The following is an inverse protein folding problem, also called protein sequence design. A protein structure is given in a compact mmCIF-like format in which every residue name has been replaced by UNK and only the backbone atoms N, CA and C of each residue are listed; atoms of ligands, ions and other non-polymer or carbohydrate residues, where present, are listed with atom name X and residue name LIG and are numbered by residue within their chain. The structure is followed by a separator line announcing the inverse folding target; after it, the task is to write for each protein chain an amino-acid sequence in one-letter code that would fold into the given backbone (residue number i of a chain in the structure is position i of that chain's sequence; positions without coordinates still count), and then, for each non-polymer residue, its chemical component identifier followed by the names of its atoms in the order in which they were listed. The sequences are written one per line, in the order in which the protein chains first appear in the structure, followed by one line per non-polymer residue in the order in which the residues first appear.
data_IF_763391954135
#
_entry.id   IF_763391954135
#
_cell.length_a   1.000
_cell.length_b   1.000
_cell.length_c   1.000
_cell.angle_alpha   90.00
_cell.angle_beta   90.00
_cell.angle_gamma   90.00
#
_symmetry.space_group_name_H-M   'P 1'
#
loop_
_entity.id
_entity.type
_entity.pdbx_description
1 polymer ?
#
# COMPACT_ATOMS: atom_id res chain seq x y z
N UNK A 1 26.08 37.29 -11.05
CA UNK A 1 25.28 36.49 -11.60
C UNK A 1 24.63 35.37 -9.99
N UNK A 2 23.64 36.03 -9.19
CA UNK A 2 23.45 35.45 -8.07
C UNK A 2 22.18 34.48 -8.38
N UNK A 3 23.00 33.26 -8.80
CA UNK A 3 21.91 32.26 -8.72
C UNK A 3 21.37 31.44 -7.18
N UNK A 4 20.51 32.39 -6.09
CA UNK A 4 20.16 31.51 -5.32
C UNK A 4 19.17 31.21 -5.32
N UNK A 5 19.06 29.68 -5.84
CA UNK A 5 18.15 28.68 -5.26
C UNK A 5 17.33 28.91 -4.05
N UNK A 6 16.49 29.75 -3.57
CA UNK A 6 15.41 29.59 -2.55
C UNK A 6 15.05 28.92 -2.48
N UNK A 7 15.42 27.18 -2.83
CA UNK A 7 14.21 26.52 -2.12
C UNK A 7 13.47 26.17 -1.15
N UNK A 8 12.27 26.20 -1.03
CA UNK A 8 11.78 27.09 -0.22
C UNK A 8 11.86 25.56 1.11
N UNK A 9 12.06 26.21 2.29
CA UNK A 9 11.91 25.58 3.66
C UNK A 9 10.97 24.42 3.67
N UNK A 10 9.80 24.55 3.63
CA UNK A 10 8.46 24.11 3.48
C UNK A 10 7.80 23.83 2.37
N UNK A 11 7.20 22.19 1.85
CA UNK A 11 6.88 21.94 0.97
C UNK A 11 5.53 21.77 1.32
N UNK A 12 4.34 22.17 0.66
CA UNK A 12 2.88 22.35 1.26
C UNK A 12 2.64 20.49 0.92
N UNK A 13 1.99 19.85 1.15
CA UNK A 13 1.53 18.78 1.34
C UNK A 13 0.03 18.66 1.61
N UNK A 14 -0.82 17.63 1.60
CA UNK A 14 -2.31 17.62 1.69
C UNK A 14 -2.05 16.59 2.96
N UNK A 15 -2.16 16.58 4.20
CA UNK A 15 -2.80 16.06 5.29
C UNK A 15 -4.31 15.87 5.22
N UNK A 16 -4.63 14.42 5.26
CA UNK A 16 -6.18 13.92 5.46
C UNK A 16 -6.49 13.16 6.49
N UNK A 17 -7.54 14.07 6.92
CA UNK A 17 -8.26 13.98 8.30
C UNK A 17 -9.13 12.79 8.69
N UNK A 18 -8.85 11.76 9.41
CA UNK A 18 -9.84 10.23 9.34
C UNK A 18 -10.82 10.61 10.47
N UNK A 19 -11.63 9.66 9.94
CA UNK A 19 -13.33 10.19 10.38
C UNK A 19 -13.72 10.00 11.37
N UNK A 20 -12.94 9.17 12.44
CA UNK A 20 -12.86 9.11 13.89
C UNK A 20 -12.33 10.29 14.51
N UNK A 21 -11.69 11.00 13.75
CA UNK A 21 -11.04 12.33 14.66
C UNK A 21 -12.41 13.16 14.43
N UNK A 22 -13.27 13.27 13.79
CA UNK A 22 -14.36 14.14 13.73
C UNK A 22 -15.42 13.48 14.44
N UNK A 23 -15.57 12.24 14.51
CA UNK A 23 -16.84 11.87 15.56
C UNK A 23 -16.31 11.47 17.07
N UNK A 24 -14.79 11.61 17.04
CA UNK A 24 -15.11 11.37 18.65
C UNK A 24 -14.35 12.39 18.91
N UNK A 25 -13.89 13.11 18.34
CA UNK A 25 -12.74 14.58 18.97
C UNK A 25 -13.14 15.73 18.19
N UNK A 26 -13.16 17.16 19.17
CA UNK A 26 -12.71 18.46 18.09
C UNK A 26 -11.15 18.62 16.63
N UNK A 27 -12.20 18.62 15.91
CA UNK A 27 -10.87 18.16 14.49
C UNK A 27 -9.81 19.69 15.37
N UNK A 28 -7.88 19.43 14.74
CA UNK A 28 -7.15 20.35 15.73
C UNK A 28 -7.70 22.13 14.64
N UNK A 29 -6.97 22.77 14.96
CA UNK A 29 -6.38 24.46 13.86
C UNK A 29 -8.44 24.55 13.95
N UNK A 30 -8.04 25.86 13.55
CA UNK A 30 -9.33 26.52 12.90
C UNK A 30 -10.78 25.51 12.95
N UNK A 31 -11.50 26.99 13.26
CA UNK A 31 -12.99 26.15 13.77
C UNK A 31 -13.74 26.20 12.32
N UNK A 32 -13.39 26.80 11.08
CA UNK A 32 -13.64 27.00 9.79
C UNK A 32 -13.19 25.78 9.01
N UNK A 33 -12.36 25.23 9.61
CA UNK A 33 -11.76 23.96 8.85
C UNK A 33 -11.99 22.88 9.19
N UNK A 34 -12.73 22.84 10.83
CA UNK A 34 -13.29 21.33 11.26
C UNK A 34 -14.03 20.77 10.23
N UNK A 35 -14.58 21.21 9.29
CA UNK A 35 -15.27 20.44 7.89
C UNK A 35 -14.61 19.55 7.11
N UNK A 36 -13.64 20.50 6.89
CA UNK A 36 -12.33 20.00 5.61
C UNK A 36 -12.09 18.36 6.17
N UNK A 37 -12.28 17.79 4.82
CA UNK A 37 -11.64 16.17 5.03
C UNK A 37 -10.11 16.32 5.05
N UNK A 38 -9.24 17.18 4.43
CA UNK A 38 -8.41 17.91 3.99
C UNK A 38 -7.85 18.89 4.90
N UNK A 39 -6.36 19.03 4.92
CA UNK A 39 -5.64 20.08 5.24
C UNK A 39 -4.44 20.06 4.27
N UNK A 40 -3.80 21.44 4.15
CA UNK A 40 -2.81 22.00 3.71
C UNK A 40 -2.15 21.72 5.01
N UNK A 41 -0.85 20.65 4.96
CA UNK A 41 0.09 20.65 6.19
C UNK A 41 1.86 21.09 5.43
N UNK A 42 2.72 21.41 6.34
CA UNK A 42 3.90 21.63 5.86
C UNK A 42 5.28 20.99 5.95
N UNK A 43 5.53 20.00 4.88
CA UNK A 43 7.01 18.89 5.11
C UNK A 43 8.16 20.10 5.38
N UNK A 44 8.37 20.21 6.63
CA UNK A 44 9.98 20.60 7.04
C UNK A 44 11.16 20.11 6.12
N UNK A 45 11.56 20.69 5.29
CA UNK A 45 12.62 20.48 3.96
C UNK A 45 13.97 20.55 5.27
N UNK A 46 14.30 21.26 5.39
CA UNK A 46 15.31 22.09 6.91
C UNK A 46 15.29 20.62 7.67
N UNK A 47 14.54 19.90 8.32
CA UNK A 47 14.91 18.83 8.80
C UNK A 47 15.34 17.77 7.54
N UNK A 48 14.35 17.57 6.86
CA UNK A 48 14.81 16.11 6.22
C UNK A 48 16.28 16.26 5.80
N UNK A 49 16.64 17.34 5.63
CA UNK A 49 18.56 17.67 4.95
C UNK A 49 19.34 17.54 6.15
N UNK A 50 19.00 17.89 7.30
CA UNK A 50 19.18 17.60 8.16
C UNK A 50 19.59 16.05 8.65
N UNK A 51 18.53 15.22 9.01
CA UNK A 51 19.07 13.93 8.70
C UNK A 51 19.63 13.03 8.26
N UNK A 52 19.42 13.61 6.78
CA UNK A 52 20.43 12.93 5.70
C UNK A 52 20.00 11.69 5.02
N UNK A 53 20.19 11.27 4.53
CA UNK A 53 20.42 10.03 4.23
C UNK A 53 21.07 8.43 4.64
N UNK A 54 20.54 7.56 4.80
CA UNK A 54 21.18 6.50 4.94
C UNK A 54 22.88 6.29 4.22
N UNK A 55 23.96 5.68 4.18
CA UNK A 55 25.00 5.03 3.57
C UNK A 55 24.73 4.02 2.90
N UNK A 56 25.03 3.97 1.26
CA UNK A 56 24.95 3.28 0.37
C UNK A 56 22.95 2.54 0.44
N UNK A 57 22.32 3.75 0.31
CA UNK A 57 20.79 3.35 0.14
C UNK A 57 20.57 2.39 -0.80
N UNK A 58 21.31 2.80 -2.10
CA UNK A 58 20.98 2.23 -3.49
C UNK A 58 21.32 0.69 -3.47
N UNK A 59 22.51 0.39 -2.80
CA UNK A 59 23.11 -1.10 -2.85
C UNK A 59 22.53 -1.70 -1.95
N UNK A 60 22.01 -1.15 -0.74
CA UNK A 60 20.85 -1.90 0.14
C UNK A 60 19.65 -2.07 -0.63
N UNK A 61 18.92 -1.21 -1.23
CA UNK A 61 17.53 -1.36 -1.97
C UNK A 61 17.61 -2.39 -2.87
N UNK A 62 18.51 -2.64 -3.80
CA UNK A 62 19.11 -3.52 -4.91
C UNK A 62 19.59 -4.59 -4.22
N UNK A 63 20.13 -4.78 -2.94
CA UNK A 63 20.19 -6.34 -2.36
C UNK A 63 19.01 -6.74 -1.86
N UNK A 64 18.37 -5.89 -1.15
CA UNK A 64 16.97 -5.99 -0.97
C UNK A 64 15.87 -7.19 -1.84
N UNK A 65 16.27 -6.50 -3.48
CA UNK A 65 15.70 -7.70 -4.42
C UNK A 65 15.80 -9.21 -4.58
N UNK A 66 17.65 -9.17 -4.37
CA UNK A 66 17.87 -11.04 -4.04
C UNK A 66 17.21 -11.42 -3.47
N UNK A 67 17.32 -10.57 -1.94
CA UNK A 67 16.33 -11.88 -0.97
C UNK A 67 14.66 -11.72 -1.03
N UNK A 68 14.03 -10.87 -1.97
CA UNK A 68 12.78 -10.72 -2.12
C UNK A 68 12.64 -11.77 -3.02
N UNK A 69 13.37 -11.80 -4.20
CA UNK A 69 13.01 -12.42 -5.22
C UNK A 69 13.45 -14.03 -5.08
N UNK A 70 14.35 -14.35 -3.95
CA UNK A 70 14.86 -15.98 -3.83
C UNK A 70 14.60 -16.53 -2.90
N UNK A 71 12.99 -15.81 -2.29
CA UNK A 71 12.59 -15.79 -1.13
C UNK A 71 10.91 -17.10 -1.58
N UNK A 72 10.86 -17.78 -0.61
CA UNK A 72 9.52 -18.73 -0.95
C UNK A 72 8.20 -17.92 -0.78
N UNK A 73 8.31 -16.71 -0.69
CA UNK A 73 6.84 -15.65 -0.16
C UNK A 73 6.68 -15.07 -0.97
N UNK A 74 7.83 -14.86 -2.23
CA UNK A 74 7.91 -14.08 -3.57
C UNK A 74 7.31 -15.05 -4.51
N UNK A 75 7.47 -16.59 -4.70
CA UNK A 75 7.07 -17.84 -5.82
C UNK A 75 5.86 -17.89 -5.25
N UNK A 76 5.52 -18.20 -3.89
CA UNK A 76 3.83 -18.17 -3.60
C UNK A 76 3.41 -16.97 -4.16
N UNK A 77 3.41 -15.73 -3.89
CA UNK A 77 3.00 -14.20 -4.38
C UNK A 77 2.47 -14.20 -5.66
N UNK A 78 3.97 -14.55 -6.17
CA UNK A 78 3.28 -14.67 -8.43
C UNK A 78 2.36 -15.56 -8.43
N UNK A 79 2.33 -16.82 -7.97
CA UNK A 79 2.03 -17.87 -7.88
C UNK A 79 0.45 -17.29 -8.02
N UNK A 80 -0.52 -16.83 -6.46
CA UNK A 80 -1.55 -16.31 -6.51
C UNK A 80 -1.58 -15.09 -7.36
N UNK A 81 -1.05 -14.49 -7.47
CA UNK A 81 -1.30 -13.21 -8.41
C UNK A 81 -1.63 -13.84 -9.77
N UNK A 82 -0.40 -15.20 -10.35
CA UNK A 82 -1.28 -15.75 -11.75
C UNK A 82 -2.59 -16.32 -11.77
N UNK A 83 -2.74 -16.59 -10.17
CA UNK A 83 -3.98 -17.30 -10.56
C UNK A 83 -5.96 -16.32 -10.57
N UNK A 84 -5.37 -15.86 -9.34
CA UNK A 84 -5.92 -14.17 -9.01
C UNK A 84 -6.91 -13.40 -10.43
N UNK A 85 -5.77 -13.26 -10.96
CA UNK A 85 -5.61 -12.56 -12.16
C UNK A 85 -5.94 -13.30 -13.58
N UNK A 86 -5.73 -14.26 -13.38
CA UNK A 86 -5.84 -15.03 -14.94
C UNK A 86 -7.00 -14.48 -15.56
N UNK A 87 -7.98 -14.42 -15.53
CA UNK A 87 -9.47 -13.74 -16.22
C UNK A 87 -9.59 -12.41 -15.91
N UNK A 88 -8.81 -11.81 -15.13
CA UNK A 88 -9.16 -10.46 -14.99
C UNK A 88 -8.17 -8.99 -15.50
N UNK A 89 -9.04 -7.77 -16.22
CA UNK A 89 -7.80 -7.12 -17.05
C UNK A 89 -7.55 -6.25 -15.69
N UNK A 90 -6.30 -5.66 -15.75
CA UNK A 90 -5.37 -5.00 -14.50
C UNK A 90 -4.80 -4.26 -15.50
N UNK A 91 -4.81 -2.54 -15.43
CA UNK A 91 -4.40 -1.84 -16.25
C UNK A 91 -3.22 -0.91 -15.63
N UNK A 92 -3.85 -1.00 -14.07
CA UNK A 92 -3.11 0.01 -13.21
C UNK A 92 -2.61 -1.08 -11.93
N UNK A 93 -1.23 -0.40 -11.42
CA UNK A 93 -1.16 -0.75 -9.54
C UNK A 93 -1.03 0.56 -9.24
N UNK A 94 -1.84 0.67 -7.93
CA UNK A 94 -1.85 2.11 -7.37
C UNK A 94 -1.21 2.13 -6.01
N UNK A 95 -0.08 2.22 -5.63
CA UNK A 95 0.05 2.28 -4.15
C UNK A 95 0.34 3.63 -2.93
N UNK A 96 0.15 3.30 -2.41
CA UNK A 96 -0.35 4.29 -1.21
C UNK A 96 0.85 4.03 0.14
N UNK A 97 1.71 4.70 0.35
CA UNK A 97 2.37 5.11 1.49
C UNK A 97 3.41 3.73 1.66
N UNK A 98 4.11 3.74 0.99
CA UNK A 98 4.97 2.57 0.90
C UNK A 98 6.57 2.72 1.66
N UNK A 99 6.56 3.99 1.78
CA UNK A 99 7.38 4.08 2.86
C UNK A 99 8.81 4.74 2.25
N UNK A 100 9.29 6.17 2.33
CA UNK A 100 10.47 6.77 1.95
C UNK A 100 11.52 5.31 2.58
N UNK A 101 12.85 4.96 1.73
CA UNK A 101 13.76 3.72 2.49
C UNK A 101 15.36 4.45 2.06
N UNK A 102 15.42 5.43 1.91
CA UNK A 102 16.22 6.42 1.80
C UNK A 102 16.67 7.43 3.12
N UNK A 103 16.00 7.89 3.53
CA UNK A 103 16.27 8.92 4.25
C UNK A 103 16.57 8.20 6.00
N UNK A 104 17.57 8.98 6.67
CA UNK A 104 17.78 8.30 8.02
C UNK A 104 16.68 8.43 8.95
N UNK A 105 16.38 7.54 10.00
CA UNK A 105 15.15 7.64 10.27
C UNK A 105 15.86 8.61 11.72
N UNK A 106 14.41 9.23 12.50
CA UNK A 106 14.59 10.40 12.95
C UNK A 106 15.37 10.42 14.44
N UNK A 107 15.73 11.70 14.90
CA UNK A 107 16.13 11.33 16.45
C UNK A 107 15.97 10.55 17.16
N UNK A 108 14.30 10.75 17.75
CA UNK A 108 14.00 9.64 18.74
C UNK A 108 14.16 8.82 18.41
N UNK A 109 13.44 8.17 17.05
CA UNK A 109 13.79 6.30 17.04
C UNK A 109 15.11 5.93 17.13
N UNK A 110 16.24 6.58 17.21
CA UNK A 110 17.73 6.57 17.13
C UNK A 110 18.25 6.34 18.55
N UNK A 111 17.11 6.88 19.57
CA UNK A 111 16.81 7.28 21.11
C UNK A 111 16.93 6.00 21.15
N UNK A 112 15.27 5.61 20.94
CA UNK A 112 14.38 4.58 21.66
C UNK A 112 15.23 3.16 21.18
N UNK A 113 15.85 3.10 19.89
CA UNK A 113 16.57 2.01 19.45
C UNK A 113 17.92 1.73 20.00
N UNK A 114 18.80 2.76 20.19
CA UNK A 114 19.48 2.61 21.28
C UNK A 114 19.13 2.15 22.79
N UNK A 115 18.07 2.52 22.82
CA UNK A 115 17.40 1.51 24.55
C UNK A 115 16.87 -0.19 24.15
N UNK A 116 16.38 -0.13 22.96
CA UNK A 116 16.18 -2.17 22.98
C UNK A 116 16.90 -3.10 22.75
N UNK A 117 15.93 -3.69 23.71
CA UNK A 117 17.32 -4.98 23.64
C UNK A 117 17.93 -5.72 22.45
N UNK A 118 17.20 -5.25 21.57
CA UNK A 118 18.21 -5.16 20.08
C UNK A 118 17.87 -4.78 19.41
N UNK A 119 19.00 -3.95 19.18
CA UNK A 119 19.17 -2.19 18.42
C UNK A 119 19.16 -2.68 16.65
N UNK A 120 18.23 -2.32 15.90
CA UNK A 120 18.80 -2.23 14.33
C UNK A 120 19.67 -1.68 14.22
N UNK A 121 20.05 -1.77 12.67
CA UNK A 121 20.44 -0.57 11.76
C UNK A 121 19.50 0.15 11.19
N UNK A 122 20.16 1.53 11.39
CA UNK A 122 19.30 2.14 10.06
C UNK A 122 18.65 1.49 8.94
N UNK A 123 19.34 0.80 7.53
CA UNK A 123 19.44 -0.11 6.79
C UNK A 123 18.38 -1.45 7.04
N UNK A 124 18.15 -1.68 8.13
CA UNK A 124 17.45 -3.10 8.60
C UNK A 124 15.87 -2.15 9.03
N UNK A 125 15.61 -1.09 9.75
CA UNK A 125 14.63 0.11 9.79
C UNK A 125 13.87 0.09 8.50
N UNK A 126 14.61 0.71 7.45
CA UNK A 126 14.09 0.68 6.06
C UNK A 126 13.68 -0.60 5.66
N UNK A 127 13.90 -1.36 5.65
CA UNK A 127 13.48 -3.06 4.89
C UNK A 127 12.51 -3.38 4.45
N UNK A 128 11.44 -2.78 5.78
CA UNK A 128 9.91 -3.43 5.58
C UNK A 128 9.58 -2.23 4.11
N UNK A 129 10.06 -1.00 3.99
CA UNK A 129 9.81 -0.65 2.76
C UNK A 129 9.96 -0.87 1.65
N UNK A 130 11.49 -1.32 1.26
CA UNK A 130 12.28 -1.98 0.59
C UNK A 130 11.59 -3.20 -0.28
N UNK A 131 11.28 -4.33 0.47
CA UNK A 131 10.32 -5.12 0.18
C UNK A 131 9.20 -5.12 -0.31
N UNK A 132 8.04 -4.22 0.51
CA UNK A 132 7.11 -3.71 -0.20
C UNK A 132 7.28 -3.26 -1.55
N UNK A 133 8.08 -2.51 -1.76
CA UNK A 133 8.31 -1.71 -3.32
C UNK A 133 8.43 -2.89 -4.30
N UNK A 134 9.84 -3.86 -3.58
CA UNK A 134 9.79 -5.41 -4.31
C UNK A 134 8.61 -5.91 -4.83
N UNK A 135 8.14 -6.46 -3.38
CA UNK A 135 6.83 -6.95 -4.00
C UNK A 135 5.66 -6.48 -4.80
N UNK A 136 5.45 -5.04 -5.18
CA UNK A 136 4.22 -4.69 -5.91
C UNK A 136 5.33 -4.32 -7.29
N UNK A 137 6.57 -4.71 -7.31
CA UNK A 137 7.26 -4.43 -8.60
C UNK A 137 7.03 -6.20 -9.63
N UNK A 138 7.06 -6.65 -8.59
CA UNK A 138 7.02 -8.25 -8.47
C UNK A 138 5.66 -8.48 -9.00
N UNK A 139 4.54 -7.76 -8.54
CA UNK A 139 3.19 -8.37 -8.98
C UNK A 139 3.08 -7.04 -10.04
N UNK A 140 3.45 -5.99 -10.80
CA UNK A 140 3.85 -5.49 -11.95
C UNK A 140 4.25 -6.15 -13.10
N UNK A 141 5.01 -6.67 -12.54
CA UNK A 141 5.62 -7.90 -13.70
C UNK A 141 5.07 -9.13 -13.72
N UNK A 142 4.34 -9.52 -12.79
CA UNK A 142 3.60 -11.09 -13.03
C UNK A 142 2.60 -10.23 -14.22
N UNK A 143 1.51 -9.66 -13.78
CA UNK A 143 0.34 -9.14 -14.19
C UNK A 143 0.95 -8.61 -15.69
N UNK A 144 1.82 -7.92 -16.20
CA UNK A 144 2.09 -7.62 -17.35
C UNK A 144 2.40 -8.89 -18.30
N UNK A 145 3.35 -10.12 -17.81
CA UNK A 145 3.27 -11.31 -18.12
C UNK A 145 2.02 -12.45 -18.46
N UNK A 146 0.65 -11.80 -17.67
CA UNK A 146 -0.41 -12.24 -17.63
C UNK A 146 -1.04 -11.72 -18.92
N UNK A 147 -0.92 -10.62 -19.28
CA UNK A 147 -1.79 -9.52 -20.28
C UNK A 147 -1.15 -9.96 -21.49
N UNK A 148 -2.08 -9.97 -22.89
CA UNK A 148 -1.68 -9.82 -24.08
C UNK A 148 0.04 -8.76 -24.04
N UNK A 149 0.07 -8.50 -23.63
CA UNK A 149 1.64 -7.43 -24.09
C UNK A 149 1.43 -5.88 -23.77
N UNK A 150 1.41 -5.96 -22.45
CA UNK A 150 2.06 -4.88 -21.80
C UNK A 150 1.32 -3.71 -22.01
N UNK A 151 0.48 -2.78 -21.39
CA UNK A 151 0.00 -1.46 -20.29
C UNK A 151 0.22 -1.49 -19.15
N UNK A 152 0.21 -2.44 -17.82
CA UNK A 152 0.12 -2.55 -16.54
C UNK A 152 1.05 -1.44 -16.12
N UNK A 153 0.60 -0.46 -15.86
CA UNK A 153 1.25 1.18 -15.06
C UNK A 153 1.71 0.88 -13.51
N UNK A 154 2.51 1.06 -12.77
CA UNK A 154 2.98 0.71 -11.37
C UNK A 154 3.26 2.64 -10.93
N UNK A 155 1.91 2.62 -10.69
CA UNK A 155 2.08 4.22 -9.77
C UNK A 155 2.46 4.23 -8.07
N UNK A 156 2.98 5.25 -7.66
CA UNK A 156 3.38 4.80 -6.29
C UNK A 156 3.04 6.55 -5.69
N UNK A 157 2.68 7.03 -4.26
CA UNK A 157 2.38 7.88 -3.57
C UNK A 157 2.54 7.74 -2.37
N UNK A 158 3.69 8.53 -1.97
CA UNK A 158 4.43 8.48 -0.40
C UNK A 158 4.78 10.00 -0.52
N UNK A 159 3.72 11.14 0.12
CA UNK A 159 4.33 12.70 0.30
C UNK A 159 5.65 12.71 1.20
N UNK A 160 5.81 11.59 1.82
CA UNK A 160 7.54 11.74 2.13
C UNK A 160 8.40 10.85 1.68
N UNK A 161 8.68 10.82 0.47
CA UNK A 161 9.80 10.39 -0.60
C UNK A 161 10.60 11.54 -0.38
N UNK A 162 11.85 11.29 -0.18
CA UNK A 162 13.07 12.20 -0.91
C UNK A 162 13.21 11.70 -2.44
N UNK A 163 13.75 12.94 -3.27
CA UNK A 163 14.20 13.42 -4.24
C UNK A 163 14.96 11.54 -4.61
N UNK A 164 15.71 11.29 -3.99
CA UNK A 164 16.64 10.15 -3.96
C UNK A 164 15.71 8.96 -3.99
N UNK A 165 14.86 8.85 -3.20
CA UNK A 165 14.16 7.87 -3.43
C UNK A 165 12.67 7.69 -4.52
N UNK A 166 12.59 8.96 -5.04
CA UNK A 166 12.02 8.92 -6.28
C UNK A 166 13.04 8.92 -7.73
N UNK A 167 13.89 9.07 -7.65
CA UNK A 167 14.81 8.66 -8.68
C UNK A 167 15.17 7.48 -8.63
N UNK A 168 15.17 6.74 -7.63
CA UNK A 168 15.50 5.33 -7.10
C UNK A 168 14.08 4.22 -8.43
N UNK A 169 12.74 5.09 -7.41
CA UNK A 169 11.63 4.25 -7.92
C UNK A 169 11.41 4.62 -9.14
N UNK A 170 11.35 5.09 -9.79
CA UNK A 170 11.26 5.60 -11.19
C UNK A 170 12.49 5.04 -12.16
N UNK A 171 13.26 4.71 -12.07
CA UNK A 171 14.61 3.79 -12.43
C UNK A 171 14.24 2.17 -12.14
N UNK A 172 13.29 1.72 -11.74
CA UNK A 172 13.15 0.43 -11.51
C UNK A 172 11.35 0.94 -11.59
N UNK A 173 10.70 1.68 -12.56
CA UNK A 173 9.84 1.57 -13.08
C UNK A 173 8.73 1.68 -12.51
N UNK A 174 8.32 2.27 -11.68
CA UNK A 174 7.22 3.53 -10.98
C UNK A 174 7.44 4.73 -11.34
N UNK A 175 5.90 4.88 -11.48
CA UNK A 175 5.27 6.11 -11.52
C UNK A 175 4.80 7.01 -10.26
N UNK A 176 5.80 7.65 -9.81
CA UNK A 176 5.92 8.76 -8.52
C UNK A 176 5.20 9.84 -8.86
N UNK A 177 3.47 9.96 -8.51
CA UNK A 177 2.59 10.48 -8.90
C UNK A 177 2.20 11.20 -7.74
N UNK A 178 1.32 12.12 -7.90
CA UNK A 178 1.06 13.48 -6.17
C UNK A 178 2.01 14.06 -5.35
N UNK A 179 2.51 14.97 -6.20
CA UNK A 179 3.52 15.43 -6.10
C UNK A 179 3.23 16.23 -4.66
N UNK A 180 1.98 16.82 -4.33
CA UNK A 180 0.99 17.53 -3.98
C UNK A 180 -0.10 16.49 -2.98
N UNK A 181 -0.02 15.68 -3.18
CA UNK A 181 -0.86 14.58 -2.33
C UNK A 181 -1.71 14.12 -2.31
N UNK A 182 -2.47 14.19 -3.26
CA UNK A 182 -3.88 13.67 -3.98
C UNK A 182 -3.89 12.56 -5.54
N UNK A 183 -3.02 12.94 -6.02
CA UNK A 183 -2.39 12.44 -7.27
C UNK A 183 -3.26 10.88 -7.57
N UNK A 184 -2.41 10.60 -6.47
CA UNK A 184 -3.15 8.68 -7.08
C UNK A 184 -4.10 8.52 -7.00
N UNK A 185 -4.95 9.53 -6.08
CA UNK A 185 -6.63 8.68 -5.81
C UNK A 185 -7.08 8.69 -7.16
N UNK A 186 -6.64 9.60 -8.07
CA UNK A 186 -7.27 10.00 -9.07
C UNK A 186 -7.32 9.23 -10.45
N UNK A 187 -6.02 8.15 -10.13
CA UNK A 187 -5.52 7.20 -10.79
C UNK A 187 -6.18 5.80 -10.75
N UNK A 188 -7.16 5.71 -10.12
CA UNK A 188 -8.08 4.79 -9.07
C UNK A 188 -9.46 4.38 -10.10
N UNK A 189 -9.65 2.96 -10.63
CA UNK A 189 -10.96 2.88 -11.25
C UNK A 189 -10.73 1.54 -11.19
N UNK A 190 -12.14 0.29 -11.79
CA UNK A 190 -12.54 -0.80 -11.74
C UNK A 190 -11.60 -1.86 -11.96
N UNK A 191 -10.65 -1.39 -12.86
CA UNK A 191 -9.66 -2.54 -13.42
C UNK A 191 -8.33 -2.09 -13.03
N UNK A 192 -8.21 -1.34 -11.57
CA UNK A 192 -7.02 -0.52 -10.04
C UNK A 192 -7.20 -1.65 -9.31
N UNK A 193 -5.39 -1.83 -9.39
CA UNK A 193 -4.87 -3.18 -7.69
C UNK A 193 -4.39 -1.84 -6.97
N UNK A 194 -5.09 -1.48 -6.18
CA UNK A 194 -4.58 -0.71 -4.58
C UNK A 194 -3.91 -1.30 -3.67
N UNK A 195 -2.51 -1.13 -3.36
CA UNK A 195 -1.65 -1.55 -1.92
C UNK A 195 -1.77 -0.45 -1.30
N UNK A 196 -1.97 -0.50 -0.11
CA UNK A 196 -2.01 0.81 0.82
C UNK A 196 -1.80 -0.21 2.49
N UNK A 197 -0.27 0.26 2.82
CA UNK A 197 0.27 -0.95 3.73
C UNK A 197 0.73 0.69 5.09
N UNK A 198 -0.20 -0.13 6.31
CA UNK A 198 0.25 0.89 7.48
C UNK A 198 0.07 2.76 6.98
N UNK A 199 -0.49 3.01 6.12
CA UNK A 199 -0.62 4.81 5.62
C UNK A 199 -1.10 5.62 6.90
N UNK A 200 -0.67 6.58 6.23
CA UNK A 200 -1.19 7.66 7.23
C UNK A 200 -2.25 8.55 7.13
N UNK A 201 -2.87 7.92 5.45
CA UNK A 201 -4.14 8.83 4.73
C UNK A 201 -5.46 7.32 4.94
N UNK A 202 -6.90 7.79 5.21
CA UNK A 202 -7.78 7.16 5.27
C UNK A 202 -7.86 6.57 3.38
N UNK A 203 -7.06 5.78 3.33
CA UNK A 203 -6.60 5.20 1.89
C UNK A 203 -8.18 4.41 1.69
N UNK A 204 -8.42 3.51 2.45
CA UNK A 204 -9.66 2.14 2.50
C UNK A 204 -10.92 3.32 2.61
N UNK A 205 -11.01 4.57 3.24
CA UNK A 205 -12.54 5.13 3.71
C UNK A 205 -12.62 6.02 2.06
N UNK A 206 -11.39 6.87 1.60
CA UNK A 206 -11.78 7.36 0.38
C UNK A 206 -11.63 6.36 -0.49
N UNK A 207 -11.02 5.01 -0.51
CA UNK A 207 -11.56 3.95 -1.91
C UNK A 207 -12.53 3.77 -1.73
N UNK A 208 -13.71 3.73 -0.97
CA UNK A 208 -15.33 3.31 -0.47
C UNK A 208 -15.62 4.48 -1.31
N UNK A 209 -15.67 5.32 -1.42
CA UNK A 209 -16.32 6.78 -2.48
C UNK A 209 -16.02 6.50 -4.08
N UNK A 210 -15.05 5.30 -4.19
CA UNK A 210 -14.58 5.37 -5.58
C UNK A 210 -14.70 4.26 -6.23
N UNK A 211 -14.79 4.50 -7.97
CA UNK A 211 -14.97 3.52 -8.33
C UNK A 211 -14.12 1.77 -7.74
N UNK A 212 -15.10 0.52 -7.55
CA UNK A 212 -14.50 -0.82 -7.07
C UNK A 212 -13.34 -1.30 -7.64
N UNK A 213 -12.32 -0.77 -6.74
CA UNK A 213 -10.61 -1.66 -7.51
C UNK A 213 -11.35 -2.78 -7.61
N UNK A 214 -10.64 -3.73 -8.58
CA UNK A 214 -10.68 -4.97 -8.94
C UNK A 214 -9.66 -6.05 -7.59
N UNK A 215 -8.98 -5.25 -6.88
CA UNK A 215 -8.26 -5.98 -5.63
C UNK A 215 -7.80 -4.53 -4.85
N UNK A 216 -7.31 -4.53 -3.27
CA UNK A 216 -7.01 -4.20 -2.58
C UNK A 216 -6.03 -5.00 -1.36
N UNK A 217 -4.53 -4.59 -1.54
CA UNK A 217 -4.08 -5.15 -0.46
C UNK A 217 -3.55 -3.94 0.48
N UNK A 218 -4.27 -4.91 1.53
CA UNK A 218 -4.21 -3.80 3.16
C UNK A 218 -4.02 -4.68 3.83
N UNK A 219 -4.02 -4.15 5.19
CA UNK A 219 -4.21 -4.76 6.53
C UNK A 219 -5.68 -4.83 6.81
N UNK A 220 -5.79 -6.24 7.60
CA UNK A 220 -7.32 -6.92 7.80
C UNK A 220 -8.24 -5.52 8.55
N UNK A 221 -9.58 -5.42 8.49
CA UNK A 221 -10.42 -4.57 8.50
C UNK A 221 -10.60 -4.91 10.34
N UNK A 222 -10.50 -4.19 10.99
CA UNK A 222 -10.32 -4.07 12.38
C UNK A 222 -9.58 -2.79 12.91
N UNK A 223 -10.68 -2.03 14.47
CA UNK A 223 -9.64 -1.12 14.82
C UNK A 223 -8.07 -1.45 15.17
N UNK A 224 -7.31 -1.23 14.49
CA UNK A 224 -6.20 -0.91 14.78
C UNK A 224 -5.62 0.31 15.76
N UNK A 225 -5.83 -0.08 17.16
CA UNK A 225 -5.16 0.86 17.75
C UNK A 225 -3.63 0.66 16.90
N UNK A 226 -3.08 1.46 16.70
CA UNK A 226 -1.84 2.35 16.56
C UNK A 226 -0.99 1.73 18.07
N UNK A 227 0.79 1.53 18.15
CA UNK A 227 1.14 1.27 18.68
C UNK A 227 1.20 2.66 20.32
N UNK A 228 0.44 3.47 20.01
CA UNK A 228 0.38 4.85 21.02
C UNK A 228 -1.29 4.70 21.41
N UNK A 229 -1.92 3.25 21.21
CA UNK A 229 -3.26 3.90 21.25
C UNK A 229 -4.19 4.84 20.77
N UNK A 230 -3.61 5.29 20.07
CA UNK A 230 -4.38 6.12 18.48
C UNK A 230 -5.02 5.42 17.51
N UNK A 231 -6.28 5.99 17.28
CA UNK A 231 -7.20 5.26 15.86
C UNK A 231 -5.83 5.62 14.66
N UNK A 232 -5.61 4.50 14.53
CA UNK A 232 -4.71 4.57 12.59
C UNK A 232 -5.70 5.08 12.38
N UNK A 233 -4.69 5.88 10.84
CA UNK A 233 -5.51 7.06 10.00
C UNK A 233 -6.60 6.24 8.90
N UNK A 234 -6.29 5.12 8.80
CA UNK A 234 -7.08 3.93 7.75
C UNK A 234 -7.60 2.90 8.32
N UNK A 235 -8.37 3.54 9.71
CA UNK A 235 -9.06 2.58 10.53
C UNK A 235 -10.85 2.15 9.63
N UNK A 236 -11.10 1.16 10.40
CA UNK A 236 -12.51 0.93 9.41
C UNK A 236 -13.54 1.62 9.75
N UNK A 237 -14.53 1.99 9.39
CA UNK A 237 -15.37 2.60 9.44
C UNK A 237 -16.70 2.36 8.94
N UNK A 238 -18.09 2.93 8.98
CA UNK A 238 -19.53 2.16 8.61
C UNK A 238 -19.28 2.01 7.06
N UNK A 239 -18.72 2.87 6.27
CA UNK A 239 -18.82 2.59 4.60
C UNK A 239 -17.86 1.79 4.18
N UNK A 240 -16.37 1.78 4.72
CA UNK A 240 -15.54 0.56 4.68
C UNK A 240 -16.40 -1.12 4.66
N UNK A 241 -16.50 -1.19 6.07
CA UNK A 241 -17.29 -2.18 6.47
C UNK A 241 -18.67 -2.88 5.31
N UNK A 242 -19.14 -2.02 4.48
CA UNK A 242 -20.15 -1.71 3.53
C UNK A 242 -19.61 -2.61 2.22
N UNK A 243 -18.45 -1.31 2.17
CA UNK A 243 -17.33 -1.91 0.99
C UNK A 243 -16.80 -3.45 0.91
N UNK A 244 -16.17 -3.80 2.01
CA UNK A 244 -15.64 -4.81 2.31
C UNK A 244 -16.72 -6.03 1.62
N UNK A 245 -18.04 -5.90 2.24
CA UNK A 245 -19.15 -7.23 0.76
C UNK A 245 -19.02 -7.39 -0.24
N UNK A 246 -18.38 -6.36 -0.42
CA UNK A 246 -18.29 -6.94 -2.20
C UNK A 246 -17.17 -7.16 -2.55
N UNK A 247 -16.03 -7.59 -1.41
CA UNK A 247 -15.05 -8.65 -1.66
C UNK A 247 -14.37 -9.98 -0.90
N UNK A 248 -14.00 -10.47 -1.99
CA UNK A 248 -13.46 -11.78 -0.94
C UNK A 248 -11.70 -11.85 -0.52
N UNK A 249 -11.93 -12.42 0.75
CA UNK A 249 -10.61 -12.03 1.54
C UNK A 249 -9.52 -12.86 1.32
N UNK A 250 -8.02 -12.89 1.20
CA UNK A 250 -7.50 -14.12 1.10
C UNK A 250 -6.28 -13.70 2.05
N UNK A 251 -5.32 -14.79 2.54
CA UNK A 251 -3.92 -14.08 2.97
C UNK A 251 -3.15 -14.00 2.22
N UNK A 252 -1.91 -12.58 2.75
CA UNK A 252 -0.79 -12.49 1.83
C UNK A 252 0.49 -14.04 1.98
N UNK A 253 0.31 -14.42 0.79
CA UNK A 253 1.32 -15.64 1.24
C UNK A 253 2.41 -15.82 1.56
N UNK A 254 2.94 -14.90 2.58
CA UNK A 254 4.47 -15.11 3.66
C UNK A 254 4.33 -16.79 3.81
N UNK A 255 5.27 -17.11 3.83
CA UNK A 255 6.19 -17.95 3.99
C UNK A 255 6.99 -18.02 5.45
N UNK A 256 6.77 -18.52 6.42
CA UNK A 256 7.28 -18.33 8.08
C UNK A 256 8.92 -18.37 7.65
N UNK A 257 9.35 -19.28 6.73
CA UNK A 257 11.35 -19.55 6.97
C UNK A 257 12.01 -18.18 6.25
N UNK A 258 11.41 -17.47 5.38
CA UNK A 258 11.67 -16.30 4.95
C UNK A 258 12.06 -15.09 5.77
N UNK A 259 12.82 -14.19 5.45
CA UNK A 259 13.37 -13.12 6.83
C UNK A 259 12.07 -12.10 7.23
N UNK A 260 12.22 -11.71 8.57
CA UNK A 260 11.05 -10.95 9.35
C UNK A 260 10.89 -10.06 8.39
N UNK A 261 11.20 -9.10 7.80
CA UNK A 261 10.78 -8.19 6.82
C UNK A 261 9.86 -8.24 5.49
N UNK A 262 9.66 -9.66 5.19
CA UNK A 262 9.38 -10.39 4.32
C UNK A 262 7.84 -11.12 4.80
N UNK A 263 7.94 -12.04 6.33
CA UNK A 263 7.12 -12.73 6.76
C UNK A 263 6.21 -11.82 7.13
N UNK A 264 6.55 -10.18 7.68
CA UNK A 264 5.66 -9.03 7.98
C UNK A 264 4.42 -8.99 7.06
N UNK A 265 4.88 -9.01 5.91
CA UNK A 265 3.74 -9.36 5.08
C UNK A 265 2.39 -10.23 5.01
N UNK A 266 2.81 -11.20 5.90
CA UNK A 266 2.04 -11.99 5.67
C UNK A 266 0.71 -11.60 7.01
N UNK A 267 0.96 -10.34 7.78
CA UNK A 267 -0.23 -9.37 8.71
C UNK A 267 -1.45 -9.03 7.05
N UNK A 268 -0.95 -8.75 6.14
CA UNK A 268 -1.72 -8.07 4.83
C UNK A 268 -2.44 -9.41 4.78
N UNK A 269 -3.62 -9.18 3.83
CA UNK A 269 -4.85 -9.58 3.49
C UNK A 269 -5.09 -9.17 1.90
N UNK A 270 -5.56 -9.90 0.91
CA UNK A 270 -5.80 -9.79 -0.92
C UNK A 270 -7.25 -9.52 -0.73
N UNK A 271 -7.62 -8.76 -0.69
CA UNK A 271 -9.35 -8.34 -1.01
C UNK A 271 -9.47 -8.22 -2.49
N UNK A 272 -10.17 -9.42 -3.23
CA UNK A 272 -10.56 -9.08 -4.27
C UNK A 272 -11.73 -9.18 -5.20
N UNK A 273 -12.53 -8.02 -5.98
CA UNK A 273 -13.76 -7.75 -6.06
C UNK A 273 -14.20 -9.24 -6.39
N UNK A 274 -15.70 -9.61 -5.74
CA UNK A 274 -16.61 -10.36 -5.88
C UNK A 274 -16.76 -10.24 -7.28
N UNK A 275 -16.99 -10.40 -8.52
CA UNK A 275 -17.62 -10.25 -9.78
C UNK A 275 -18.86 -11.58 -9.88
N UNK A 276 -19.73 -10.69 -9.85
CA UNK A 276 -21.10 -11.13 -10.58
C UNK A 276 -21.19 -12.50 -11.14
N UNK A 277 -20.25 -12.59 -12.06
CA UNK A 277 -20.25 -13.89 -12.78
C UNK A 277 -20.19 -15.27 -11.78
N UNK A 278 -19.87 -15.05 -10.54
CA UNK A 278 -19.97 -16.15 -10.08
C UNK A 278 -21.01 -16.78 -9.78
N UNK A 279 -22.04 -16.16 -9.70
CA UNK A 279 -23.60 -16.57 -9.55
C UNK A 279 -24.28 -16.62 -10.43
N UNK A 280 -23.67 -16.89 -12.11
CA UNK A 280 -23.77 -17.62 -13.08
C UNK A 280 -23.57 -19.14 -12.95
N UNK A 281 -22.61 -19.39 -12.80
CA UNK A 281 -22.10 -20.61 -12.70
C UNK A 281 -22.52 -21.92 -11.61
N UNK A 282 -22.65 -21.31 -10.77
CA UNK A 282 -24.01 -21.71 -9.47
C UNK A 282 -25.47 -22.04 -9.81
N UNK A 283 -25.88 -21.67 -11.04
CA UNK A 283 -27.11 -21.36 -11.33
C UNK A 283 -27.06 -22.38 -12.71
N UNK A 284 -26.44 -22.73 -13.10
CA UNK A 284 -26.13 -23.64 -14.47
C UNK A 284 -25.86 -25.02 -14.38
N UNK A 285 -26.06 -25.58 -13.04
CA UNK A 285 -25.87 -26.93 -12.98
C UNK A 285 -27.08 -27.90 -13.13
N UNK A 286 -26.93 -28.80 -13.85
CA UNK A 286 -27.61 -29.70 -14.17
C UNK A 286 -28.41 -30.28 -13.41
N UNK A 287 -29.79 -30.08 -13.07
CA UNK A 287 -30.33 -30.79 -11.95
C UNK A 287 -30.78 -32.45 -12.31
N UNK A 288 -29.27 -33.39 -12.26
CA UNK A 288 -29.83 -35.06 -12.51
C UNK A 288 -30.82 -35.41 -11.91
N UNK A 289 -32.02 -35.49 -12.45
CA UNK A 289 -32.78 -35.85 -12.62
C UNK A 289 -32.77 -37.65 -11.97
N UNK A 290 -32.82 -38.20 -10.97
CA UNK A 290 -32.78 -39.96 -10.46
C UNK A 290 -34.05 -40.21 -11.32
N UNK A 291 -34.16 -40.84 -12.06
CA UNK A 291 -35.44 -41.96 -12.73
C UNK A 291 -35.58 -43.15 -11.61
N UNK A 292 -36.47 -43.11 -11.18
CA UNK A 292 -36.64 -44.22 -10.88
C UNK A 292 -37.31 -45.59 -11.02
N UNK A 293 -36.53 -46.74 -11.19
CA UNK A 293 -36.83 -48.04 -11.75
C UNK A 293 -37.40 -48.86 -11.12
N UNK A 294 -38.21 -49.13 -10.53
CA UNK A 294 -39.05 -50.25 -10.30
C UNK A 294 -39.01 -51.50 -10.85
N UNK A 295 -38.25 -52.23 -10.87
CA UNK A 295 -38.67 -53.78 -11.40
C UNK A 295 -38.81 -55.19 -10.10
N UNK A 296 -39.67 -55.26 -9.33
CA UNK A 296 -40.56 -56.39 -9.45
C UNK A 296 -39.55 -58.16 -9.38
#
# INVERSE_FOLDING_TARGET
MLAGLISSIRNPIIEFQNYWKFVKKEPDGPPEAHLCSFRVDWLNQSMQRYEGNIENYEDIFQGKRTAWVDSQTCAAFEADIRQLFAKRKVTKIVCFGLGDFVRRPPVWWKIRNAQSENPITEGEHLESGMIQHWAAITMAETLRGLADGSSVRLLTQDPKYTAEARAILEDVGFEVVGAFGAGGFAEIDEETVVISNYTAAPVKQIVADMPRPISIITTPPGEILDSSERIAADTETPRTREMWREYAASDFPAVADDISSITSLGRLKIFTRIDDIVCQDMLDSPQQHHHSQGQA
#
